data_IF_290395562266
#
_entry.id   IF_290395562266
#
_cell.length_a   1.000
_cell.length_b   1.000
_cell.length_c   1.000
_cell.angle_alpha   90.00
_cell.angle_beta   90.00
_cell.angle_gamma   90.00
#
_symmetry.space_group_name_H-M   'P 1'
#
loop_
_entity.id
_entity.type
_entity.pdbx_description
1 polymer ?
#
# COMPACT_ATOMS: atom_id res chain seq x y z
N UNK A 1 -36.33 -0.61 26.93
CA UNK A 1 -34.92 -0.38 27.17
C UNK A 1 -34.02 -1.28 26.23
N UNK A 2 -33.78 -2.30 26.74
CA UNK A 2 -33.43 -3.69 25.96
C UNK A 2 -33.28 -3.90 24.49
N UNK A 3 -34.36 -3.18 23.53
CA UNK A 3 -34.21 -2.68 22.38
C UNK A 3 -33.38 -1.71 21.63
N UNK A 4 -33.43 -0.92 22.32
CA UNK A 4 -32.84 0.40 22.28
C UNK A 4 -31.80 0.28 22.18
N UNK A 5 -30.92 -0.19 23.38
CA UNK A 5 -29.80 -0.37 23.57
C UNK A 5 -29.31 -1.00 23.05
N UNK A 6 -29.61 -2.13 22.14
CA UNK A 6 -29.14 -3.01 21.09
C UNK A 6 -28.99 -2.17 19.92
N UNK A 7 -29.83 -1.38 19.82
CA UNK A 7 -29.87 -0.65 18.48
C UNK A 7 -29.35 0.48 18.28
N UNK A 8 -28.51 1.26 19.32
CA UNK A 8 -27.37 2.43 20.10
C UNK A 8 -26.04 1.54 19.60
N UNK A 9 -26.09 0.63 19.99
CA UNK A 9 -24.74 -0.35 20.28
C UNK A 9 -24.10 -0.97 19.04
N UNK A 10 -25.64 -1.60 18.06
CA UNK A 10 -25.35 -1.48 16.57
C UNK A 10 -24.54 -0.05 16.14
N UNK A 11 -25.49 0.77 15.76
CA UNK A 11 -25.06 1.68 15.17
C UNK A 11 -23.69 2.37 15.21
N UNK A 12 -22.96 2.50 16.89
CA UNK A 12 -21.79 2.91 17.15
C UNK A 12 -20.85 1.73 16.65
N UNK A 13 -21.28 0.61 16.08
CA UNK A 13 -20.04 -0.11 15.47
C UNK A 13 -20.26 0.25 14.19
N UNK A 14 -21.52 0.93 13.25
CA UNK A 14 -20.94 1.00 12.08
C UNK A 14 -20.31 2.17 11.83
N UNK A 15 -19.98 2.96 12.50
CA UNK A 15 -19.90 3.85 12.31
C UNK A 15 -17.59 4.27 12.61
N UNK A 16 -17.27 3.34 12.77
CA UNK A 16 -15.90 3.05 12.78
C UNK A 16 -15.01 2.20 11.82
N UNK A 17 -15.84 2.82 10.41
CA UNK A 17 -15.06 2.14 9.05
C UNK A 17 -13.68 3.32 8.86
N UNK A 18 -13.17 4.00 9.58
CA UNK A 18 -12.54 4.53 9.68
C UNK A 18 -10.96 4.07 8.60
N UNK A 19 -10.79 4.62 7.27
CA UNK A 19 -9.83 3.88 6.35
C UNK A 19 -8.99 2.69 6.84
N UNK A 20 -9.18 1.29 6.78
CA UNK A 20 -7.48 1.31 6.88
C UNK A 20 -6.69 1.11 6.17
N UNK A 21 -5.98 1.70 5.88
CA UNK A 21 -4.82 1.51 4.72
C UNK A 21 -3.92 0.75 5.39
N UNK A 22 -3.69 -0.41 4.69
CA UNK A 22 -3.12 -1.67 5.71
C UNK A 22 -1.33 -1.48 5.00
N UNK A 23 -1.08 -0.75 3.96
CA UNK A 23 0.34 -0.20 3.22
C UNK A 23 0.68 1.16 3.48
N UNK A 24 2.13 1.48 3.80
CA UNK A 24 2.55 2.55 3.61
C UNK A 24 2.85 2.51 2.10
N UNK A 25 2.32 3.51 1.66
CA UNK A 25 3.12 3.68 -0.35
C UNK A 25 3.99 5.58 -0.26
N UNK A 26 5.27 5.43 -0.29
CA UNK A 26 6.13 6.26 0.16
C UNK A 26 6.56 6.53 -1.50
N UNK A 27 7.49 7.72 -1.96
CA UNK A 27 8.37 7.73 -3.03
C UNK A 27 9.54 7.33 -3.00
N UNK A 28 10.43 6.48 -3.62
CA UNK A 28 11.71 6.06 -3.20
C UNK A 28 12.47 7.29 -3.51
N UNK A 29 12.24 8.31 -4.23
CA UNK A 29 13.45 9.56 -4.17
C UNK A 29 12.23 10.79 -3.67
N UNK A 30 12.84 11.77 -3.22
CA UNK A 30 12.04 13.00 -2.76
C UNK A 30 12.67 14.22 -3.80
N UNK A 31 13.59 14.10 -4.46
CA UNK A 31 13.76 14.69 -5.34
C UNK A 31 14.09 14.21 -6.79
N UNK A 32 14.95 14.74 -7.46
CA UNK A 32 15.14 13.97 -9.18
C UNK A 32 15.69 12.81 -8.76
N UNK A 33 14.93 11.77 -10.13
CA UNK A 33 15.20 10.55 -10.06
C UNK A 33 16.36 10.21 -10.96
N UNK A 34 17.37 9.90 -10.28
CA UNK A 34 18.52 9.46 -11.33
C UNK A 34 18.49 8.97 -12.46
N UNK A 35 19.60 9.36 -13.09
CA UNK A 35 19.06 8.59 -15.04
C UNK A 35 17.84 8.91 -15.51
N UNK A 36 16.87 9.53 -14.87
CA UNK A 36 15.17 9.56 -15.49
C UNK A 36 15.28 10.25 -16.80
N UNK A 37 14.60 10.22 -17.92
CA UNK A 37 14.72 10.49 -19.16
C UNK A 37 12.94 11.23 -19.02
N UNK A 38 12.45 11.99 -19.83
CA UNK A 38 11.22 12.53 -19.73
C UNK A 38 10.67 11.28 -20.59
N UNK A 39 8.99 11.56 -19.70
CA UNK A 39 8.08 10.48 -20.35
C UNK A 39 6.58 10.48 -19.69
N UNK A 40 5.98 10.44 -20.67
CA UNK A 40 4.16 10.39 -19.91
C UNK A 40 4.32 8.78 -18.66
N UNK A 41 3.80 9.43 -17.71
CA UNK A 41 3.06 8.70 -17.02
C UNK A 41 2.36 7.40 -17.51
N UNK A 42 3.25 6.19 -17.49
CA UNK A 42 1.96 5.10 -18.44
C UNK A 42 2.04 3.98 -17.28
N UNK A 43 1.95 3.68 -15.84
CA UNK A 43 2.40 3.39 -14.70
C UNK A 43 1.07 2.41 -14.82
N UNK A 44 0.57 1.11 -14.76
CA UNK A 44 0.01 -0.09 -14.78
C UNK A 44 0.33 -0.84 -13.90
N UNK A 45 -0.73 -0.99 -12.83
CA UNK A 45 -0.85 -2.34 -11.95
C UNK A 45 -2.00 -3.37 -12.68
N UNK A 46 -1.36 -4.72 -13.44
CA UNK A 46 -2.56 -5.64 -13.14
C UNK A 46 -2.65 -7.22 -12.37
N UNK A 47 -3.41 -7.31 -12.25
CA UNK A 47 -3.51 -9.17 -11.02
C UNK A 47 -3.52 -10.15 -12.40
N UNK A 48 -2.54 -10.72 -12.33
CA UNK A 48 -2.27 -11.60 -12.92
C UNK A 48 -3.26 -13.08 -12.84
N UNK A 49 -3.32 -13.96 -13.77
CA UNK A 49 -4.58 -15.01 -13.44
C UNK A 49 -3.69 -15.85 -12.77
N UNK A 50 -2.38 -16.40 -12.10
CA UNK A 50 -1.57 -16.14 -11.06
C UNK A 50 -1.80 -15.56 -9.83
N UNK A 51 -2.52 -14.65 -9.64
CA UNK A 51 -2.76 -14.08 -8.60
C UNK A 51 -2.02 -13.23 -7.81
N UNK A 52 -0.71 -12.83 -8.84
CA UNK A 52 0.46 -12.50 -8.51
C UNK A 52 -0.35 -10.57 -9.51
N UNK A 53 0.01 -9.81 -8.32
CA UNK A 53 0.17 -8.32 -8.99
C UNK A 53 1.10 -7.80 -9.76
N UNK A 54 1.41 -7.39 -11.04
CA UNK A 54 2.61 -7.07 -11.61
C UNK A 54 2.16 -5.58 -11.90
N UNK A 55 2.96 -4.84 -11.53
CA UNK A 55 3.13 -3.48 -11.70
C UNK A 55 4.30 -3.38 -13.34
N UNK A 56 4.23 -2.06 -14.11
CA UNK A 56 5.01 -2.08 -15.13
C UNK A 56 4.63 -0.57 -15.71
N UNK A 57 5.87 -0.80 -16.41
CA UNK A 57 6.18 0.77 -16.88
C UNK A 57 6.23 2.26 -15.68
N UNK A 58 6.75 1.53 -14.04
CA UNK A 58 7.11 2.39 -14.01
C UNK A 58 7.76 4.00 -13.71
N UNK A 59 7.35 4.54 -13.58
CA UNK A 59 7.82 6.22 -14.14
C UNK A 59 8.76 7.04 -12.70
N UNK A 60 7.58 6.82 -11.53
CA UNK A 60 8.22 7.61 -10.87
C UNK A 60 7.76 6.10 -9.53
N UNK A 61 8.98 6.05 -9.15
CA UNK A 61 9.12 4.68 -8.20
C UNK A 61 9.29 4.93 -6.67
N UNK A 62 7.88 4.35 -6.30
CA UNK A 62 7.50 4.20 -4.98
C UNK A 62 8.32 3.11 -4.05
N UNK A 63 8.32 2.92 -2.95
CA UNK A 63 7.88 1.87 -1.78
C UNK A 63 6.56 1.59 -1.40
N UNK A 64 6.61 0.45 -1.01
CA UNK A 64 5.45 -0.26 -0.35
C UNK A 64 5.66 -0.70 1.00
N UNK A 65 5.70 -0.34 2.16
CA UNK A 65 6.08 -0.74 3.60
C UNK A 65 5.62 -1.74 3.80
N UNK A 66 5.45 -3.07 4.52
CA UNK A 66 4.39 -3.82 4.99
C UNK A 66 5.30 -3.97 6.71
N UNK A 67 5.02 -3.51 7.31
CA UNK A 67 5.24 -3.53 9.00
C UNK A 67 4.99 -4.56 9.05
N UNK A 68 5.76 -5.80 10.15
CA UNK A 68 5.21 -6.58 11.62
C UNK A 68 4.33 -5.86 11.91
N UNK A 69 3.86 -6.60 13.12
CA UNK A 69 3.21 -6.23 13.50
C UNK A 69 4.16 -5.79 14.84
N UNK A 70 3.48 -4.56 15.81
CA UNK A 70 4.37 -3.76 16.76
C UNK A 70 5.16 -5.20 18.18
N UNK A 71 4.45 -6.01 18.35
CA UNK A 71 5.32 -6.91 18.86
C UNK A 71 6.40 -7.60 18.40
N UNK A 72 6.18 -7.44 17.21
CA UNK A 72 7.42 -8.76 16.61
C UNK A 72 8.57 -7.74 15.53
N UNK A 73 8.24 -6.65 15.62
CA UNK A 73 9.22 -5.65 15.32
C UNK A 73 10.21 -6.04 16.00
N UNK A 74 11.57 -6.04 15.43
CA UNK A 74 12.71 -6.64 15.62
C UNK A 74 13.98 -5.67 14.93
N UNK A 75 13.23 -4.56 14.60
CA UNK A 75 14.32 -3.49 13.37
C UNK A 75 14.99 -3.91 12.51
N UNK A 76 14.52 -5.32 11.74
CA UNK A 76 15.49 -5.98 10.82
C UNK A 76 14.32 -5.73 9.04
N UNK A 77 14.85 -5.30 8.04
CA UNK A 77 14.03 -4.84 6.61
C UNK A 77 14.62 -5.88 5.88
N UNK A 78 13.53 -6.33 4.83
CA UNK A 78 14.09 -7.01 3.54
C UNK A 78 13.42 -5.84 2.48
N UNK A 79 14.03 -5.88 1.62
CA UNK A 79 14.32 -4.71 0.30
C UNK A 79 13.98 -6.05 -0.77
N UNK A 80 12.66 -6.19 -1.31
CA UNK A 80 12.36 -6.63 -2.65
C UNK A 80 12.53 -5.13 -3.82
N UNK A 81 13.19 -5.77 -4.71
CA UNK A 81 13.49 -5.04 -5.69
C UNK A 81 12.87 -5.61 -7.12
N UNK A 82 11.69 -6.04 -7.68
CA UNK A 82 11.43 -6.60 -8.41
C UNK A 82 11.93 -6.40 -9.71
N UNK A 83 12.18 -7.08 -10.67
CA UNK A 83 13.03 -6.94 -11.69
C UNK A 83 11.73 -6.44 -13.47
N UNK A 84 12.06 -5.62 -14.19
CA UNK A 84 11.66 -5.11 -14.89
C UNK A 84 11.84 -4.51 -16.11
N UNK A 85 12.97 -4.86 -16.31
CA UNK A 85 13.74 -4.42 -17.32
C UNK A 85 13.47 -3.03 -17.97
N UNK A 86 14.43 -1.63 -17.07
CA UNK A 86 15.03 -0.43 -17.84
C UNK A 86 15.42 -0.14 -19.06
#
# INVERSE_FOLDING_TARGET
MKTIFKTILCSTILFNINAVNAQEIIPLYITEIPNSKPAPNKEKSVMGADGILRISNVSIPTLSIYKPEKSLDKGAAVIICPGGGY
#
